data_IF_983586054069
#
_entry.id   IF_983586054069
#
_cell.length_a   1.000
_cell.length_b   1.000
_cell.length_c   1.000
_cell.angle_alpha   90.00
_cell.angle_beta   90.00
_cell.angle_gamma   90.00
#
_symmetry.space_group_name_H-M   'P 1'
#
loop_
_entity.id
_entity.type
_entity.pdbx_description
1 polymer ?
#
# COMPACT_ATOMS: atom_id res chain seq x y z
N UNK A 1 6.09 25.01 20.96
CA UNK A 1 7.34 24.20 20.61
C UNK A 1 7.49 23.55 19.80
N UNK A 2 8.68 23.47 19.17
CA UNK A 2 9.15 22.98 18.21
C UNK A 2 9.43 21.61 18.14
N UNK A 3 8.37 19.97 17.04
CA UNK A 3 8.62 18.86 17.12
C UNK A 3 9.85 18.71 16.66
N UNK A 4 10.37 17.61 18.18
CA UNK A 4 11.93 17.24 17.78
C UNK A 4 11.82 15.98 16.77
N UNK A 5 12.81 16.53 15.84
CA UNK A 5 12.70 15.87 14.32
C UNK A 5 13.38 14.43 14.68
N UNK A 6 13.48 12.99 14.82
CA UNK A 6 14.26 12.00 14.44
C UNK A 6 14.98 11.68 13.80
N UNK A 7 16.27 10.99 14.32
CA UNK A 7 17.50 10.57 13.77
C UNK A 7 16.92 10.49 12.46
N UNK A 8 16.38 9.53 11.99
CA UNK A 8 15.37 8.84 10.68
C UNK A 8 15.56 9.83 9.89
N UNK A 9 14.63 11.31 10.50
CA UNK A 9 14.36 11.97 9.42
C UNK A 9 15.34 13.48 8.83
N UNK A 10 15.97 13.14 9.90
CA UNK A 10 17.41 14.20 9.74
C UNK A 10 18.04 13.36 8.63
N UNK A 11 18.28 12.38 8.81
CA UNK A 11 19.94 11.61 7.94
C UNK A 11 18.80 11.50 6.57
N UNK A 12 17.23 11.02 6.13
CA UNK A 12 16.30 11.76 5.04
C UNK A 12 16.91 13.06 4.23
N UNK A 13 16.72 14.01 5.29
CA UNK A 13 16.94 15.27 4.72
C UNK A 13 18.24 15.71 3.94
N UNK A 14 19.71 14.75 4.72
CA UNK A 14 20.66 15.26 4.37
C UNK A 14 20.73 13.92 3.04
N UNK A 15 20.54 12.89 3.36
CA UNK A 15 20.32 12.62 1.82
C UNK A 15 19.49 13.02 0.72
N UNK A 16 18.50 13.59 0.80
CA UNK A 16 17.93 14.54 -0.18
C UNK A 16 18.95 15.73 -0.56
N UNK A 17 19.75 16.73 0.45
CA UNK A 17 20.57 17.64 -0.04
C UNK A 17 22.03 17.21 -0.45
N UNK A 18 22.76 15.98 -0.30
CA UNK A 18 23.55 15.48 -0.87
C UNK A 18 23.12 15.07 -2.54
N UNK A 19 21.82 14.09 -2.74
CA UNK A 19 21.67 14.26 -4.34
C UNK A 19 21.68 15.68 -4.60
N UNK A 20 21.09 16.59 -4.37
CA UNK A 20 20.83 17.28 -4.91
C UNK A 20 22.64 18.33 -5.14
N UNK A 21 23.22 18.36 -4.12
CA UNK A 21 24.68 18.98 -4.55
C UNK A 21 25.71 18.10 -5.70
N UNK A 22 25.38 16.55 -5.44
CA UNK A 22 25.72 16.07 -6.68
C UNK A 22 24.68 16.23 -7.98
N UNK A 23 23.51 16.68 -7.89
CA UNK A 23 23.20 16.55 -9.67
C UNK A 23 23.66 17.97 -9.93
N UNK A 24 23.71 18.71 -9.11
CA UNK A 24 24.38 20.23 -9.27
C UNK A 24 25.36 20.15 -9.69
N UNK A 25 26.34 18.83 -9.61
CA UNK A 25 28.11 19.03 -9.50
C UNK A 25 28.22 20.70 -8.71
N UNK A 26 28.38 20.48 -7.69
CA UNK A 26 28.35 21.62 -6.95
C UNK A 26 29.05 21.04 -5.54
N UNK A 27 29.91 21.63 -4.90
CA UNK A 27 30.81 21.18 -3.64
C UNK A 27 29.56 20.68 -2.76
N UNK A 28 29.51 19.66 -2.07
CA UNK A 28 28.68 18.74 -1.04
C UNK A 28 29.19 18.48 0.05
N UNK A 29 28.37 19.81 0.76
CA UNK A 29 29.06 19.76 2.15
C UNK A 29 28.86 18.77 3.28
N UNK A 30 27.75 18.18 2.93
CA UNK A 30 27.18 16.51 3.88
C UNK A 30 28.30 15.58 3.73
N UNK A 31 29.44 15.93 2.59
CA UNK A 31 30.48 14.63 2.61
C UNK A 31 31.96 15.19 2.86
N UNK A 32 31.35 16.87 3.87
CA UNK A 32 32.61 17.30 4.95
C UNK A 32 33.07 16.32 6.24
N UNK A 33 33.77 16.01 6.62
CA UNK A 33 34.44 15.16 7.61
C UNK A 33 33.38 15.30 9.38
N UNK A 34 33.58 16.81 9.19
CA UNK A 34 32.68 17.12 10.73
C UNK A 34 31.13 16.49 10.44
N UNK A 35 30.74 16.91 8.91
CA UNK A 35 29.27 16.57 9.07
C UNK A 35 28.99 14.97 9.75
N UNK A 36 29.82 14.44 8.85
CA UNK A 36 29.82 12.94 8.75
C UNK A 36 29.98 12.37 10.27
N UNK A 37 31.29 13.22 11.20
CA UNK A 37 31.41 12.72 12.65
C UNK A 37 29.97 12.98 13.34
N UNK A 38 30.25 14.08 13.38
CA UNK A 38 28.56 14.87 13.68
C UNK A 38 27.29 13.44 13.96
N UNK A 39 27.11 13.56 12.37
CA UNK A 39 25.94 12.29 12.05
C UNK A 39 26.17 10.72 12.91
N UNK A 40 27.60 10.45 13.24
CA UNK A 40 27.95 9.42 14.08
C UNK A 40 27.49 9.76 15.61
N UNK A 41 27.91 11.21 16.00
CA UNK A 41 27.40 11.18 17.15
C UNK A 41 26.18 11.01 17.65
N UNK A 42 25.34 11.73 16.47
CA UNK A 42 23.66 11.88 16.85
C UNK A 42 22.78 10.57 16.50
N UNK A 43 23.51 9.45 15.70
CA UNK A 43 23.03 8.30 15.71
C UNK A 43 23.20 7.03 17.58
N UNK A 44 24.81 7.65 17.35
CA UNK A 44 24.82 7.01 19.16
C UNK A 44 24.12 7.63 19.96
N UNK A 45 23.71 8.71 20.44
CA UNK A 45 23.06 9.35 20.94
C UNK A 45 21.86 8.69 20.80
N UNK A 46 21.17 9.29 19.79
CA UNK A 46 19.56 9.35 19.99
C UNK A 46 19.23 8.44 18.86
N UNK A 47 20.00 7.59 17.86
CA UNK A 47 19.32 6.59 17.59
C UNK A 47 19.08 5.57 17.93
N UNK A 48 17.06 4.77 17.64
CA UNK A 48 15.98 3.97 18.12
C UNK A 48 16.34 3.20 16.84
N UNK A 49 16.19 2.03 17.19
CA UNK A 49 15.94 0.48 16.01
C UNK A 49 14.34 1.50 15.51
N UNK A 50 14.02 1.32 14.52
CA UNK A 50 12.31 1.14 13.90
C UNK A 50 11.76 0.17 14.60
N UNK A 51 10.95 0.38 14.57
CA UNK A 51 9.63 -0.61 15.56
C UNK A 51 9.13 -1.04 13.90
N UNK A 52 9.58 -2.40 13.83
CA UNK A 52 8.82 -3.13 12.78
C UNK A 52 7.63 -3.20 13.01
N UNK A 53 6.78 -3.43 12.08
CA UNK A 53 5.52 -3.29 11.70
C UNK A 53 5.06 -4.49 12.05
N UNK A 54 4.04 -5.20 12.94
CA UNK A 54 3.53 -6.34 12.67
C UNK A 54 3.36 -6.88 11.87
N UNK A 55 4.18 -8.42 11.17
CA UNK A 55 3.49 -8.96 10.02
C UNK A 55 2.24 -9.43 10.16
N UNK A 56 1.52 -9.35 8.70
CA UNK A 56 0.20 -9.95 8.43
C UNK A 56 0.02 -11.48 7.69
N UNK A 57 -0.25 -11.87 9.05
CA UNK A 57 -0.24 -13.36 8.81
C UNK A 57 -1.63 -14.13 8.83
N UNK A 58 -1.54 -14.73 8.32
CA UNK A 58 -3.19 -15.67 7.56
C UNK A 58 -4.42 -15.68 8.95
N UNK A 59 -3.97 -15.75 9.90
CA UNK A 59 -4.61 -15.84 11.14
C UNK A 59 -5.10 -14.23 11.67
N UNK A 60 -4.07 -13.47 11.08
CA UNK A 60 -4.78 -11.99 11.58
C UNK A 60 -5.52 -11.79 10.50
N UNK A 61 -5.24 -12.16 9.49
CA UNK A 61 -6.28 -11.61 8.31
C UNK A 61 -7.49 -12.17 8.30
N UNK A 62 -7.86 -13.65 8.97
CA UNK A 62 -9.20 -14.28 9.33
C UNK A 62 -9.65 -13.28 10.70
N UNK A 63 -8.95 -12.81 11.31
CA UNK A 63 -9.46 -11.86 12.52
C UNK A 63 -9.87 -10.71 12.39
N UNK A 64 -8.86 -10.39 11.20
CA UNK A 64 -9.55 -8.79 10.76
C UNK A 64 -10.75 -8.62 9.87
N UNK A 65 -11.00 -10.11 9.27
CA UNK A 65 -12.50 -10.19 7.90
C UNK A 65 -13.68 -10.63 8.97
N UNK A 66 -13.41 -11.46 9.86
CA UNK A 66 -14.31 -11.33 10.91
C UNK A 66 -14.90 -10.47 11.50
N UNK A 67 -14.52 -9.02 11.90
CA UNK A 67 -14.82 -8.23 12.46
C UNK A 67 -14.89 -7.05 11.32
N UNK A 68 -15.63 -7.33 10.17
CA UNK A 68 -15.72 -6.38 9.35
C UNK A 68 -17.09 -6.59 8.55
N UNK A 69 -18.17 -5.60 9.32
CA UNK A 69 -19.38 -5.64 8.97
C UNK A 69 -19.71 -6.38 8.15
N UNK A 70 -21.12 -6.87 8.35
CA UNK A 70 -22.19 -7.84 7.00
C UNK A 70 -22.77 -6.70 5.85
N UNK A 71 -22.92 -5.63 6.09
CA UNK A 71 -22.97 -4.73 5.05
C UNK A 71 -21.83 -4.55 3.69
N UNK A 72 -22.33 -3.84 2.98
CA UNK A 72 -21.68 -4.14 1.34
C UNK A 72 -20.37 -3.13 1.53
N UNK A 73 -20.28 -2.18 2.55
CA UNK A 73 -18.87 -1.43 3.21
C UNK A 73 -18.07 -2.36 3.67
N UNK A 74 -18.38 -3.69 4.92
CA UNK A 74 -17.77 -4.18 5.03
C UNK A 74 -17.17 -5.66 4.08
N UNK A 75 -18.09 -6.17 3.28
CA UNK A 75 -17.68 -6.72 1.89
C UNK A 75 -16.83 -6.12 1.20
N UNK A 76 -16.92 -5.05 1.08
CA UNK A 76 -15.53 -4.11 0.14
C UNK A 76 -14.36 -4.54 1.16
N UNK A 77 -14.40 -4.02 2.48
CA UNK A 77 -13.50 -4.35 3.66
C UNK A 77 -12.76 -5.40 3.23
N UNK A 78 -13.06 -6.56 3.31
CA UNK A 78 -12.79 -8.36 3.14
C UNK A 78 -12.41 -8.26 2.06
N UNK A 79 -12.77 -7.80 0.81
CA UNK A 79 -12.07 -7.78 0.09
C UNK A 79 -10.58 -7.11 -0.13
N UNK A 80 -10.55 -5.93 0.00
CA UNK A 80 -9.34 -4.91 0.31
C UNK A 80 -7.90 -6.07 0.98
N UNK A 81 -8.96 -6.52 2.11
CA UNK A 81 -8.00 -7.10 3.21
C UNK A 81 -7.42 -8.67 2.27
N UNK A 82 -8.06 -9.29 1.55
CA UNK A 82 -7.68 -10.56 0.91
C UNK A 82 -6.74 -9.81 -0.45
N UNK A 83 -7.55 -8.92 -0.96
CA UNK A 83 -6.25 -8.43 -1.89
C UNK A 83 -4.98 -7.70 -1.88
N UNK A 84 -5.06 -7.34 -0.64
CA UNK A 84 -3.78 -7.10 -0.21
C UNK A 84 -2.60 -7.64 0.10
N UNK A 85 -3.13 -8.53 1.20
CA UNK A 85 -2.67 -10.35 1.34
C UNK A 85 -2.05 -11.32 0.07
N UNK A 86 -3.00 -11.02 -0.74
CA UNK A 86 -2.24 -12.19 -1.45
C UNK A 86 -1.49 -11.10 -2.54
N UNK A 87 -1.80 -10.59 -2.51
CA UNK A 87 -1.07 -9.75 -4.08
C UNK A 87 0.13 -8.63 -3.37
N UNK A 88 0.18 -8.21 -2.10
CA UNK A 88 1.45 -8.01 -1.92
C UNK A 88 1.99 -6.45 -2.19
N UNK A 89 0.99 -5.50 -2.55
CA UNK A 89 1.56 -4.47 -3.53
C UNK A 89 1.12 -3.14 -2.62
N UNK A 90 1.14 -2.00 -2.97
CA UNK A 90 1.93 -1.24 -2.33
C UNK A 90 0.10 -0.47 -2.62
N UNK A 91 -0.49 0.28 -1.53
CA UNK A 91 -1.76 0.84 -1.24
C UNK A 91 -1.92 1.50 -2.21
N UNK A 92 -1.39 2.15 -2.99
CA UNK A 92 -1.46 2.91 -4.30
C UNK A 92 -1.62 1.91 -5.63
N UNK A 93 -1.39 0.72 -5.51
CA UNK A 93 -1.21 -0.01 -6.63
C UNK A 93 -2.30 -1.28 -6.38
N UNK A 94 -2.97 -1.24 -5.11
CA UNK A 94 -4.32 -2.04 -4.66
C UNK A 94 -5.13 -1.22 -5.10
N UNK A 95 -5.73 0.11 -4.77
CA UNK A 95 -6.28 0.52 -5.41
C UNK A 95 -6.36 1.16 -7.04
N UNK A 96 -5.64 0.28 -7.69
CA UNK A 96 -5.68 1.02 -9.23
C UNK A 96 -6.06 -0.62 -9.72
N UNK A 97 -5.91 -1.47 -9.08
CA UNK A 97 -7.04 -2.76 -10.11
C UNK A 97 -8.24 -2.28 -10.59
N UNK A 98 -8.72 -2.84 -11.39
CA UNK A 98 -10.16 -2.76 -12.03
C UNK A 98 -10.63 -4.31 -12.37
N UNK A 99 -11.64 -3.95 -12.49
CA UNK A 99 -12.49 -5.65 -12.85
C UNK A 99 -11.62 -5.99 -14.61
N UNK A 100 -11.51 -5.40 -15.42
CA UNK A 100 -11.28 -5.81 -16.53
C UNK A 100 -9.37 -6.39 -16.18
N UNK A 101 -8.66 -5.63 -15.34
CA UNK A 101 -7.80 -6.67 -14.75
C UNK A 101 -7.40 -7.85 -14.45
N UNK A 102 -8.46 -8.56 -13.96
CA UNK A 102 -8.89 -10.10 -13.75
C UNK A 102 -8.62 -10.86 -14.95
N UNK A 103 -7.83 -11.75 -14.99
CA UNK A 103 -7.53 -12.67 -15.80
C UNK A 103 -7.38 -14.16 -15.51
N UNK A 104 -8.55 -15.10 -16.44
CA UNK A 104 -8.91 -16.00 -16.25
C UNK A 104 -7.74 -17.08 -17.30
N UNK A 105 -7.26 -17.86 -17.03
CA UNK A 105 -6.07 -18.51 -17.74
C UNK A 105 -6.93 -20.21 -17.39
N UNK A 106 -6.46 -21.09 -18.58
CA UNK A 106 -7.20 -22.30 -17.92
C UNK A 106 -6.38 -22.98 -16.83
N UNK A 107 -7.33 -24.03 -16.34
CA UNK A 107 -7.10 -24.77 -15.23
C UNK A 107 -7.53 -24.58 -13.72
N UNK A 108 -8.16 -23.46 -13.69
CA UNK A 108 -8.43 -22.65 -12.93
C UNK A 108 -7.21 -22.08 -11.86
N UNK A 109 -6.65 -21.50 -13.18
CA UNK A 109 -5.60 -20.25 -12.80
C UNK A 109 -6.19 -19.03 -13.05
N UNK A 110 -5.94 -17.90 -11.71
CA UNK A 110 -6.47 -16.49 -12.22
C UNK A 110 -5.72 -15.80 -12.26
N UNK A 111 -5.61 -14.68 -12.35
CA UNK A 111 -4.25 -13.60 -12.45
C UNK A 111 -4.51 -12.25 -12.27
N UNK A 112 -4.27 -10.75 -11.36
CA UNK A 112 -4.76 -9.56 -11.89
C UNK A 112 -3.27 -8.61 -12.70
N UNK A 113 -3.94 -7.74 -13.52
CA UNK A 113 -2.97 -7.45 -14.31
C UNK A 113 -2.26 -6.10 -13.70
N UNK A 114 -1.39 -5.77 -12.99
CA UNK A 114 -1.06 -4.36 -12.32
C UNK A 114 -0.48 -3.73 -13.61
N UNK A 115 -0.97 -2.31 -13.94
CA UNK A 115 -0.88 -2.08 -15.25
C UNK A 115 0.49 -1.43 -15.12
N UNK A 116 0.17 -0.40 -13.71
CA UNK A 116 1.73 0.13 -13.70
C UNK A 116 2.31 0.15 -12.12
N UNK A 117 3.89 -0.06 -11.91
CA UNK A 117 3.78 0.14 -10.84
C UNK A 117 5.41 1.22 -10.72
N UNK A 118 5.50 2.07 -9.38
CA UNK A 118 6.42 2.42 -9.31
C UNK A 118 8.10 1.87 -9.49
N UNK A 119 8.27 0.98 -9.24
CA UNK A 119 9.87 0.14 -10.21
C UNK A 119 9.54 -0.08 -11.69
N UNK A 120 8.28 -0.15 -12.38
CA UNK A 120 8.48 -0.59 -13.71
C UNK A 120 8.54 0.83 -14.71
N UNK A 121 9.87 1.64 -14.83
CA UNK A 121 9.84 2.38 -15.69
C UNK A 121 9.83 2.36 -17.40
N UNK A 122 9.00 1.01 -17.88
CA UNK A 122 8.95 0.73 -18.82
C UNK A 122 7.53 0.23 -19.53
N UNK A 123 6.52 0.63 -18.37
CA UNK A 123 4.78 0.31 -18.21
C UNK A 123 4.60 -0.79 -18.94
N UNK A 124 5.60 -1.95 -18.78
CA UNK A 124 5.24 -3.37 -19.10
C UNK A 124 4.34 -4.13 -18.34
N UNK A 125 3.81 -3.47 -16.94
CA UNK A 125 2.77 -4.30 -16.49
C UNK A 125 3.58 -5.92 -15.54
N UNK A 126 2.87 -5.81 -14.66
CA UNK A 126 2.97 -6.97 -14.13
C UNK A 126 1.54 -8.11 -14.05
N UNK A 127 2.02 -9.76 -14.31
CA UNK A 127 0.94 -9.83 -13.95
C UNK A 127 0.89 -10.65 -12.69
N UNK A 128 -0.25 -10.65 -11.96
CA UNK A 128 -0.34 -11.03 -10.64
C UNK A 128 -0.91 -12.77 -10.33
N UNK A 129 -0.33 -13.59 -9.91
CA UNK A 129 -1.54 -14.88 -9.54
C UNK A 129 -1.73 -14.62 -8.37
N UNK A 130 -3.11 -15.07 -8.45
CA UNK A 130 -4.24 -14.56 -7.25
C UNK A 130 -5.05 -16.48 -6.88
N UNK A 131 -5.00 -16.22 -6.59
CA UNK A 131 -6.48 -17.68 -5.66
C UNK A 131 -7.55 -17.66 -6.28
N UNK A 132 -8.38 -18.62 -6.48
CA UNK A 132 -9.74 -18.48 -6.77
C UNK A 132 -10.77 -18.66 -5.69
N UNK A 133 -10.25 -18.30 -4.43
CA UNK A 133 -11.02 -17.70 -3.43
C UNK A 133 -11.10 -15.97 -3.46
N UNK A 134 -10.15 -15.75 -4.30
CA UNK A 134 -10.03 -14.15 -4.47
C UNK A 134 -11.02 -13.47 -5.34
N UNK A 135 -10.23 -14.37 -6.80
CA UNK A 135 -11.23 -14.27 -8.12
C UNK A 135 -12.67 -14.37 -7.69
N UNK A 136 -13.16 -15.23 -6.89
CA UNK A 136 -14.39 -15.56 -6.79
C UNK A 136 -15.17 -14.15 -5.61
N UNK A 137 -14.00 -14.07 -4.67
CA UNK A 137 -14.64 -12.53 -3.81
C UNK A 137 -14.62 -11.54 -4.84
N UNK A 138 -13.88 -11.38 -5.64
CA UNK A 138 -14.11 -10.24 -6.95
C UNK A 138 -15.39 -10.62 -7.70
N UNK A 139 -15.51 -11.88 -8.16
CA UNK A 139 -16.67 -11.71 -9.05
C UNK A 139 -18.03 -11.20 -8.18
N UNK A 140 -17.91 -12.15 -7.10
CA UNK A 140 -19.40 -12.05 -6.06
C UNK A 140 -19.52 -10.17 -5.95
N UNK A 141 -18.45 -9.75 -5.63
CA UNK A 141 -18.35 -8.22 -5.65
C UNK A 141 -18.66 -7.17 -6.37
N UNK A 142 -18.19 -7.88 -7.71
CA UNK A 142 -19.11 -7.43 -9.14
C UNK A 142 -20.12 -7.22 -8.72
N UNK A 143 -21.34 -8.55 -8.99
CA UNK A 143 -22.13 -8.42 -8.42
C UNK A 143 -23.36 -7.69 -7.80
N UNK A 144 -22.76 -7.74 -6.63
CA UNK A 144 -22.68 -6.92 -5.01
C UNK A 144 -23.52 -5.72 -5.67
N UNK A 145 -21.95 -4.97 -6.43
CA UNK A 145 -22.14 -3.48 -6.69
C UNK A 145 -22.67 -3.01 -8.04
N UNK A 146 -23.13 -4.23 -8.82
CA UNK A 146 -23.77 -4.30 -10.03
C UNK A 146 -22.81 -3.80 -11.49
N UNK A 147 -21.65 -3.66 -11.05
CA UNK A 147 -20.63 -3.24 -12.05
C UNK A 147 -19.65 -4.17 -12.48
N UNK A 148 -19.26 -4.46 -13.70
CA UNK A 148 -18.33 -5.45 -13.73
C UNK A 148 -16.95 -4.57 -14.65
N UNK A 149 -16.82 -3.39 -14.69
CA UNK A 149 -15.97 -2.31 -14.97
C UNK A 149 -15.79 -1.45 -14.24
N UNK A 150 -14.14 -0.91 -14.13
CA UNK A 150 -13.70 0.02 -13.77
C UNK A 150 -13.18 -0.52 -12.63
N UNK A 151 -13.00 0.15 -11.62
CA UNK A 151 -12.16 -0.17 -10.35
C UNK A 151 -12.89 -0.67 -9.62
N UNK A 152 -12.27 -2.01 -8.76
CA UNK A 152 -12.63 -3.29 -8.06
C UNK A 152 -13.09 -2.35 -6.62
N UNK A 153 -11.83 -1.88 -5.85
CA UNK A 153 -11.80 -0.61 -4.98
C UNK A 153 -12.66 0.45 -4.96
N UNK A 154 -13.84 0.59 -4.48
CA UNK A 154 -14.57 1.73 -5.06
C UNK A 154 -14.41 2.33 -3.50
N UNK A 155 -15.06 3.81 -3.70
CA UNK A 155 -15.03 4.55 -2.25
C UNK A 155 -16.84 4.39 -2.45
N UNK A 156 -17.00 4.64 -1.03
CA UNK A 156 -18.87 5.19 -0.82
C UNK A 156 -19.37 6.49 -0.43
N UNK A 157 -20.58 7.15 -0.52
CA UNK A 157 -21.20 7.82 -0.91
C UNK A 157 -22.39 7.76 0.41
N UNK A 158 -22.86 7.89 1.30
CA UNK A 158 -24.26 7.27 1.85
C UNK A 158 -24.32 6.03 1.85
N UNK A 159 -23.26 5.16 1.60
CA UNK A 159 -23.66 3.67 1.43
C UNK A 159 -23.95 3.36 -0.62
N UNK A 160 -23.58 4.31 -0.92
CA UNK A 160 -24.09 4.17 -2.13
C UNK A 160 -22.36 3.78 -2.93
N UNK A 161 -22.19 3.04 -3.80
CA UNK A 161 -20.47 2.61 -4.55
C UNK A 161 -20.23 4.22 -5.72
N UNK A 162 -19.30 4.41 -5.74
CA UNK A 162 -19.19 5.56 -6.41
C UNK A 162 -17.88 4.88 -7.80
N UNK A 163 -18.05 5.50 -8.82
CA UNK A 163 -17.16 5.45 -9.25
C UNK A 163 -15.98 5.74 -9.31
N UNK A 164 -15.48 6.33 -8.54
CA UNK A 164 -14.08 6.67 -8.30
C UNK A 164 -13.37 5.56 -7.06
N UNK A 165 -12.08 5.29 -7.87
CA UNK A 165 -11.41 4.71 -6.69
C UNK A 165 -11.11 4.83 -5.40
N UNK A 166 -10.92 4.15 -4.30
CA UNK A 166 -10.19 4.17 -3.13
C UNK A 166 -9.24 4.82 -3.01
N UNK A 167 -9.16 5.60 -2.09
CA UNK A 167 -7.69 6.20 -1.67
C UNK A 167 -6.80 5.51 -0.74
N UNK A 168 -5.38 5.42 -1.23
CA UNK A 168 -4.69 4.75 -0.69
C UNK A 168 -4.59 5.63 1.20
N UNK A 169 -4.93 6.74 1.32
CA UNK A 169 -4.95 7.40 2.46
C UNK A 169 -6.59 6.40 3.07
N UNK A 170 -7.68 6.14 2.31
CA UNK A 170 -8.55 5.54 3.12
C UNK A 170 -8.31 3.92 3.19
N UNK A 171 -7.40 3.53 2.77
CA UNK A 171 -6.94 2.48 2.95
C UNK A 171 -6.17 2.52 4.79
N UNK A 172 -5.95 3.56 5.09
CA UNK A 172 -4.91 3.17 6.32
C UNK A 172 -6.13 3.67 7.04
N UNK A 173 -6.91 4.85 6.90
CA UNK A 173 -7.88 4.59 7.69
C UNK A 173 -9.06 3.68 8.33
N UNK A 174 -9.53 2.49 6.93
CA UNK A 174 -10.09 1.14 7.05
C UNK A 174 -9.24 0.28 7.97
N UNK A 175 -8.05 0.28 7.62
CA UNK A 175 -6.89 -0.92 8.85
C UNK A 175 -6.85 -0.19 9.74
N UNK A 176 -6.96 1.23 10.11
CA UNK A 176 -6.33 1.37 11.33
C UNK A 176 -7.96 1.53 12.36
N UNK A 177 -9.01 1.29 11.74
CA UNK A 177 -10.35 1.32 12.22
C UNK A 177 -10.76 -0.11 12.57
N UNK A 178 -9.96 -1.11 11.79
CA UNK A 178 -10.09 -2.63 12.43
C UNK A 178 -9.52 -3.08 13.24
N UNK A 179 -8.51 -1.97 13.40
CA UNK A 179 -7.52 -2.63 14.13
C UNK A 179 -8.05 -2.35 15.63
N UNK A 180 -8.77 -1.13 15.57
CA UNK A 180 -9.44 -0.83 17.36
C UNK A 180 -10.74 -1.56 17.80
N UNK A 181 -11.20 -2.40 17.09
CA UNK A 181 -12.20 -3.37 17.46
C UNK A 181 -11.83 -4.69 17.59
#
# INVERSE_FOLDING_TARGET
MGESLTVATIQRRVASLSSIFNLTKSRNPTKEPVVILTFKKLRRKFGKPQKQATPLTYDILTKLKDVCSDDIVGLRNKLLLQLGYETMRRRSEICQFKFEDLQHHGNHKHALLLRHSKTDQYSQGKIIPISGELSGMISKWSLTIDQDSGYILRSFKRNLSTNLSLTPASINHILKSLQKQ
#
